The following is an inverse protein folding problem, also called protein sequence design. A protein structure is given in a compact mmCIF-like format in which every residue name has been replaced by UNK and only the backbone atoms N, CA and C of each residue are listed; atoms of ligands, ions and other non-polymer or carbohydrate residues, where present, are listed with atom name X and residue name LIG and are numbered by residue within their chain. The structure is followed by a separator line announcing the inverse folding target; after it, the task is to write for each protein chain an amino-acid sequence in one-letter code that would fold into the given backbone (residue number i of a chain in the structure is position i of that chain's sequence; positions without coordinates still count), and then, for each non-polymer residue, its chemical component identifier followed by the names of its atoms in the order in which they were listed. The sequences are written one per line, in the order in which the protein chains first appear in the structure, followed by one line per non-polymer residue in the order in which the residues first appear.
data_IF_918116914671
#
_entry.id   IF_918116914671
#
_cell.length_a   1.000
_cell.length_b   1.000
_cell.length_c   1.000
_cell.angle_alpha   90.00
_cell.angle_beta   90.00
_cell.angle_gamma   90.00
#
_symmetry.space_group_name_H-M   'P 1'
#
loop_
_entity.id
_entity.type
_entity.pdbx_description
1 polymer ?
#
# COMPACT_ATOMS: atom_id res chain seq x y z
N UNK A 1 -20.17 -59.98 13.83
CA UNK A 1 -19.24 -58.87 14.38
C UNK A 1 -18.11 -58.42 13.57
N UNK A 2 -17.33 -57.28 13.45
CA UNK A 2 -16.40 -57.49 12.61
C UNK A 2 -16.60 -56.87 10.89
N UNK A 3 -17.38 -55.73 10.61
CA UNK A 3 -17.14 -55.17 9.67
C UNK A 3 -17.93 -53.22 9.36
N UNK A 4 -18.32 -53.34 10.76
CA UNK A 4 -19.03 -51.78 10.61
C UNK A 4 -18.22 -50.36 10.89
N UNK A 5 -16.85 -51.33 12.13
CA UNK A 5 -15.89 -50.02 12.29
C UNK A 5 -14.96 -49.66 11.71
N UNK A 6 -15.39 -50.04 10.33
CA UNK A 6 -13.91 -49.07 9.66
C UNK A 6 -14.08 -48.18 8.78
N UNK A 7 -15.51 -47.67 8.23
CA UNK A 7 -16.02 -46.40 7.59
C UNK A 7 -16.34 -45.18 8.68
N UNK A 8 -16.19 -45.62 10.06
CA UNK A 8 -15.68 -44.33 10.90
C UNK A 8 -14.46 -43.67 10.75
N UNK A 9 -13.46 -44.01 10.39
CA UNK A 9 -12.03 -43.68 10.70
C UNK A 9 -11.42 -42.75 8.92
N UNK A 10 -12.81 -42.97 7.91
CA UNK A 10 -12.60 -42.49 6.59
C UNK A 10 -13.19 -41.19 6.72
N UNK A 11 -14.14 -40.54 7.94
CA UNK A 11 -14.92 -39.62 7.80
C UNK A 11 -13.86 -38.47 8.80
N UNK A 12 -13.00 -38.73 9.43
CA UNK A 12 -12.49 -37.88 10.95
C UNK A 12 -11.35 -37.16 10.34
N UNK A 13 -10.69 -38.04 8.87
CA UNK A 13 -9.45 -37.53 8.90
C UNK A 13 -9.25 -37.41 7.05
N UNK A 14 -10.72 -36.85 6.52
CA UNK A 14 -10.73 -36.97 4.83
C UNK A 14 -10.98 -35.52 4.60
N UNK A 15 -11.89 -34.63 5.48
CA UNK A 15 -12.58 -33.38 4.93
C UNK A 15 -12.59 -32.48 6.08
N UNK A 16 -10.88 -31.72 6.65
CA UNK A 16 -10.84 -30.35 7.16
C UNK A 16 -9.55 -29.74 6.84
N UNK A 17 -9.17 -29.87 5.22
CA UNK A 17 -7.78 -28.67 4.75
C UNK A 17 -7.96 -27.92 3.90
N UNK A 18 -9.84 -27.60 3.72
CA UNK A 18 -10.34 -26.58 2.63
C UNK A 18 -10.80 -25.43 3.87
N UNK A 19 -9.85 -24.65 4.67
CA UNK A 19 -10.41 -24.10 5.46
C UNK A 19 -11.37 -23.03 4.34
N UNK A 20 -12.15 -22.38 5.61
CA UNK A 20 -13.68 -21.79 4.60
C UNK A 20 -13.31 -20.60 3.88
N UNK A 21 -13.54 -20.15 2.38
CA UNK A 21 -12.72 -19.40 1.96
C UNK A 21 -12.88 -17.89 2.53
N UNK A 22 -13.82 -17.81 2.78
CA UNK A 22 -14.26 -16.28 3.52
C UNK A 22 -12.98 -15.98 4.62
N UNK A 23 -12.67 -16.91 5.13
CA UNK A 23 -11.39 -16.64 6.45
C UNK A 23 -10.39 -16.47 5.64
N UNK A 24 -9.99 -17.08 4.68
CA UNK A 24 -8.68 -17.38 3.68
C UNK A 24 -8.64 -15.82 3.57
N UNK A 25 -9.83 -15.55 2.82
CA UNK A 25 -10.21 -13.69 2.24
C UNK A 25 -9.92 -12.77 3.41
N UNK A 26 -9.96 -12.96 4.41
CA UNK A 26 -10.08 -11.86 5.65
C UNK A 26 -8.46 -12.21 5.97
N UNK A 27 -8.21 -13.19 6.15
CA UNK A 27 -6.62 -12.93 6.58
C UNK A 27 -6.04 -12.13 5.35
N UNK A 28 -6.25 -12.69 4.46
CA UNK A 28 -5.09 -11.92 3.25
C UNK A 28 -5.33 -10.49 3.15
N UNK A 29 -6.80 -9.91 3.02
CA UNK A 29 -7.01 -8.24 3.62
C UNK A 29 -6.09 -7.95 4.61
N UNK A 30 -6.72 -8.59 5.78
CA UNK A 30 -5.64 -8.15 6.95
C UNK A 30 -4.27 -8.09 6.92
N UNK A 31 -3.81 -9.00 6.78
CA UNK A 31 -2.17 -9.25 6.20
C UNK A 31 -1.92 -8.03 5.48
N UNK A 32 -2.54 -7.53 4.18
CA UNK A 32 -2.23 -6.58 3.04
C UNK A 32 -2.32 -5.43 3.81
N UNK A 33 -3.48 -5.22 4.62
CA UNK A 33 -3.26 -3.82 5.45
C UNK A 33 -2.72 -3.68 6.93
N UNK A 34 -2.12 -4.80 7.41
CA UNK A 34 -0.49 -4.37 8.22
C UNK A 34 0.77 -4.54 7.67
N UNK A 35 1.17 -4.73 6.72
CA UNK A 35 2.16 -4.45 5.49
C UNK A 35 1.85 -2.78 5.22
N UNK A 36 0.92 -2.44 4.44
CA UNK A 36 0.55 -1.37 3.78
C UNK A 36 0.65 -0.50 5.27
N UNK A 37 -0.14 -0.14 6.71
CA UNK A 37 0.29 0.08 7.63
C UNK A 37 1.55 0.39 8.14
N UNK A 38 2.10 -0.38 8.03
CA UNK A 38 3.96 -0.17 8.40
C UNK A 38 4.79 0.53 8.17
N UNK A 39 4.54 0.01 6.26
CA UNK A 39 5.26 0.86 5.35
C UNK A 39 4.72 2.66 5.38
N UNK A 40 3.29 2.98 5.50
CA UNK A 40 3.18 3.79 5.12
C UNK A 40 3.48 4.96 6.78
N UNK A 41 3.70 4.24 7.92
CA UNK A 41 4.18 4.58 9.37
C UNK A 41 5.75 4.65 8.68
N UNK A 42 6.43 3.94 8.41
CA UNK A 42 7.67 4.06 8.12
C UNK A 42 8.40 4.90 7.46
N UNK A 43 7.22 5.30 6.63
CA UNK A 43 7.40 6.36 5.05
C UNK A 43 7.32 7.47 6.03
N UNK A 44 6.24 8.02 7.13
CA UNK A 44 5.81 9.50 8.13
C UNK A 44 7.15 9.27 8.77
N UNK A 45 7.60 8.60 9.43
CA UNK A 45 8.73 8.38 10.61
C UNK A 45 9.60 8.69 9.75
N UNK A 46 10.04 8.71 8.60
CA UNK A 46 11.67 8.75 7.23
C UNK A 46 11.22 10.15 7.40
N UNK A 47 10.24 10.90 6.71
CA UNK A 47 9.86 12.02 6.74
C UNK A 47 10.45 13.09 7.80
N UNK A 48 9.51 12.68 9.00
CA UNK A 48 9.73 13.21 10.17
C UNK A 48 11.40 13.57 11.04
N UNK A 49 11.74 12.33 10.74
CA UNK A 49 12.95 12.81 10.74
C UNK A 49 14.24 12.79 9.75
N UNK A 50 13.54 13.25 8.66
CA UNK A 50 14.69 13.88 7.61
C UNK A 50 15.83 12.75 7.42
N UNK A 51 14.89 11.34 7.30
CA UNK A 51 15.83 10.30 6.75
C UNK A 51 15.82 9.70 5.43
N UNK A 52 16.33 10.45 4.63
CA UNK A 52 16.66 10.02 2.49
C UNK A 52 17.11 8.87 2.56
N UNK A 53 17.77 8.46 3.12
CA UNK A 53 18.30 6.52 2.90
C UNK A 53 17.46 5.83 3.10
N UNK A 54 16.38 6.36 4.13
CA UNK A 54 15.07 5.19 4.44
C UNK A 54 14.42 5.30 3.33
N UNK A 55 13.75 6.69 3.06
CA UNK A 55 12.64 7.20 1.93
C UNK A 55 12.90 6.32 0.73
N UNK A 56 14.65 6.51 -0.08
CA UNK A 56 14.82 5.80 -0.94
C UNK A 56 14.80 3.96 -1.14
N UNK A 57 14.95 3.52 0.22
CA UNK A 57 14.44 2.27 0.13
C UNK A 57 13.27 1.74 0.39
N UNK A 58 12.06 2.66 0.60
CA UNK A 58 10.96 2.59 0.77
C UNK A 58 10.37 3.09 -0.74
N UNK A 59 11.07 3.09 -1.76
CA UNK A 59 10.15 3.36 -2.97
C UNK A 59 11.43 2.79 -4.11
N UNK A 60 10.31 2.33 -4.82
CA UNK A 60 11.20 1.79 -6.46
C UNK A 60 11.66 2.83 -7.62
N UNK A 61 13.03 3.58 -6.78
CA UNK A 61 13.37 4.78 -7.04
C UNK A 61 14.27 4.42 -8.45
N UNK A 62 15.10 5.18 -9.50
CA UNK A 62 16.07 5.60 -10.18
C UNK A 62 17.11 6.71 -9.36
N UNK A 63 18.40 6.74 -9.67
CA UNK A 63 18.74 7.67 -9.16
C UNK A 63 18.49 9.52 -9.74
N UNK A 64 18.01 9.29 -10.47
CA UNK A 64 17.54 10.68 -10.98
C UNK A 64 15.88 11.01 -10.45
N UNK A 65 15.63 9.85 -9.80
CA UNK A 65 14.08 10.79 -9.00
C UNK A 65 14.67 11.08 -7.22
N UNK A 66 15.78 10.41 -6.70
CA UNK A 66 16.18 10.68 -5.59
C UNK A 66 16.44 12.23 -5.17
N UNK A 67 17.13 12.99 -6.56
CA UNK A 67 17.27 14.13 -6.04
C UNK A 67 15.86 15.24 -5.89
N UNK A 68 14.69 14.64 -5.41
CA UNK A 68 13.45 15.12 -5.50
C UNK A 68 13.24 14.95 -3.87
N UNK A 69 14.09 13.69 -2.96
CA UNK A 69 13.70 13.41 -1.48
C UNK A 69 13.73 14.94 -0.80
N UNK A 70 14.68 15.56 -0.67
CA UNK A 70 14.58 16.85 0.55
C UNK A 70 13.04 17.70 -0.40
N UNK A 71 12.55 18.07 -1.10
CA UNK A 71 11.73 18.69 -1.69
C UNK A 71 9.92 17.97 -0.93
N UNK A 72 10.46 16.26 -1.23
CA UNK A 72 9.29 15.70 -0.81
C UNK A 72 9.24 15.45 0.62
N UNK A 73 10.28 15.61 1.36
CA UNK A 73 10.49 15.77 3.24
C UNK A 73 9.91 17.11 3.32
N UNK A 74 10.01 18.34 2.85
CA UNK A 74 9.76 19.26 3.23
C UNK A 74 7.87 19.77 2.97
N UNK A 75 8.00 19.42 2.11
CA UNK A 75 6.27 19.20 1.15
C UNK A 75 5.54 18.36 2.35
N UNK A 76 5.99 17.12 2.61
CA UNK A 76 4.95 16.10 3.33
C UNK A 76 4.80 16.67 4.74
N UNK A 77 6.14 17.88 5.64
CA UNK A 77 6.24 17.33 7.04
C UNK A 77 4.80 18.19 7.16
N UNK A 78 4.42 17.08 8.01
CA UNK A 78 2.89 17.50 8.88
C UNK A 78 2.02 16.79 8.87
N UNK A 79 1.82 16.21 7.39
CA UNK A 79 0.79 15.66 6.58
C UNK A 79 0.41 14.12 7.23
N UNK A 80 -1.03 14.15 7.97
CA UNK A 80 -1.27 12.93 8.47
C UNK A 80 -1.90 11.89 7.35
N UNK A 81 -1.39 10.81 6.91
CA UNK A 81 -1.39 9.94 5.94
C UNK A 81 -1.82 8.66 6.63
N UNK A 82 -2.84 7.87 6.28
CA UNK A 82 -3.02 6.89 6.58
C UNK A 82 -3.60 5.83 5.81
N UNK A 83 -3.51 4.22 6.25
CA UNK A 83 -3.86 3.67 5.00
C UNK A 83 -5.19 2.91 5.69
N UNK A 84 -6.21 3.32 4.74
CA UNK A 84 -7.94 2.82 4.94
C UNK A 84 -7.94 1.29 4.41
N UNK A 85 -7.48 0.87 3.73
CA UNK A 85 -7.75 -0.57 2.75
C UNK A 85 -6.65 -1.01 2.59
N UNK A 86 -6.23 -1.95 2.52
CA UNK A 86 -5.48 -2.83 1.52
C UNK A 86 -5.91 -4.85 0.68
N UNK A 87 -5.78 -4.47 -0.42
CA UNK A 87 -5.48 -6.36 -0.76
C UNK A 87 -4.17 -6.61 -1.63
N UNK A 88 -4.54 -8.13 -1.29
CA UNK A 88 -3.00 -8.60 -2.51
C UNK A 88 -3.91 -8.65 -3.81
N UNK A 89 -3.21 -8.00 -5.00
CA UNK A 89 -3.53 -8.60 -6.27
C UNK A 89 -3.09 -9.59 -7.15
N UNK A 90 -3.95 -10.32 -7.62
CA UNK A 90 -3.13 -11.82 -8.44
C UNK A 90 -2.20 -11.80 -8.95
N UNK A 91 -1.12 -10.64 -8.77
CA UNK A 91 0.74 -11.01 -9.09
C UNK A 91 1.31 -10.87 -7.38
N UNK A 92 0.35 -10.91 -6.61
CA UNK A 92 1.03 -10.86 -4.87
C UNK A 92 1.30 -9.15 -4.86
N UNK A 93 1.40 -7.94 -5.40
CA UNK A 93 1.56 -7.03 -5.26
C UNK A 93 0.05 -6.45 -4.02
N UNK A 94 0.65 -5.17 -3.07
CA UNK A 94 -0.47 -4.55 -2.78
C UNK A 94 -1.24 -3.45 -2.89
N UNK A 95 -2.34 -3.71 -3.04
CA UNK A 95 -2.80 -1.98 -3.88
C UNK A 95 -3.38 -1.65 -2.46
N UNK A 96 -3.16 -0.62 -2.15
CA UNK A 96 -3.40 0.17 -0.34
C UNK A 96 -4.18 1.44 -0.87
N UNK A 97 -5.18 1.75 -0.39
CA UNK A 97 -5.88 3.12 -0.24
C UNK A 97 -5.12 4.07 0.45
N UNK A 98 -5.26 5.01 0.35
CA UNK A 98 -4.53 6.22 1.70
C UNK A 98 -5.55 6.77 1.90
N UNK A 99 -5.91 6.98 3.17
CA UNK A 99 -6.44 8.71 3.84
C UNK A 99 -5.11 9.78 3.80
N UNK A 100 -5.16 11.12 3.40
CA UNK A 100 -4.38 11.95 3.45
C UNK A 100 -4.98 13.47 4.38
N UNK A 101 -4.75 13.48 5.41
CA UNK A 101 -5.50 14.97 5.77
C UNK A 101 -7.50 15.01 5.76
N UNK A 102 -7.62 13.68 5.89
CA UNK A 102 -8.98 13.69 5.58
C UNK A 102 -10.29 13.31 4.38
N UNK A 103 -8.94 13.43 3.69
CA UNK A 103 -9.80 13.65 2.09
C UNK A 103 -9.34 12.44 1.46
N UNK A 104 -9.81 12.38 0.25
CA UNK A 104 -10.06 10.98 -1.22
C UNK A 104 -9.01 10.94 -1.61
N UNK A 105 -8.65 9.78 -2.19
CA UNK A 105 -7.58 8.75 -1.59
C UNK A 105 -6.43 8.65 -2.79
N UNK A 106 -5.27 8.61 -1.84
CA UNK A 106 -4.54 8.16 -2.43
C UNK A 106 -4.12 6.63 -2.62
N UNK A 107 -3.45 6.10 -3.69
CA UNK A 107 -3.09 4.85 -4.33
C UNK A 107 -1.69 4.96 -4.33
N UNK A 108 -1.48 3.65 -3.64
CA UNK A 108 -0.16 3.30 -3.59
C UNK A 108 0.01 1.87 -3.99
N UNK A 109 0.53 1.16 -5.06
CA UNK A 109 0.82 -0.16 -5.43
C UNK A 109 2.50 -0.23 -4.69
N UNK A 110 2.60 -1.94 -3.82
CA UNK A 110 3.37 -2.24 -3.31
C UNK A 110 3.82 -3.29 -3.81
N UNK A 111 5.36 -3.77 -4.51
CA UNK A 111 5.78 -4.73 -4.97
C UNK A 111 6.65 -5.12 -4.32
N UNK A 112 6.91 -6.57 -3.64
CA UNK A 112 7.37 -7.42 -3.10
C UNK A 112 9.11 -7.17 -3.40
N UNK A 113 10.04 -6.56 -2.83
CA UNK A 113 11.27 -6.67 -2.96
C UNK A 113 11.87 -7.19 -1.46
N UNK A 114 13.36 -8.42 -1.95
CA UNK A 114 14.00 -8.69 -0.54
C UNK A 114 14.33 -7.66 0.26
N UNK A 115 14.79 -6.46 -0.60
CA UNK A 115 16.01 -5.52 0.30
C UNK A 115 15.29 -4.68 1.26
N UNK A 116 13.50 -4.63 0.63
CA UNK A 116 12.78 -3.21 1.78
C UNK A 116 12.93 -3.86 3.30
N UNK A 117 12.77 -2.90 4.21
CA UNK A 117 12.53 -2.30 5.57
C UNK A 117 10.97 -3.44 5.79
N UNK A 118 10.17 -3.05 4.93
CA UNK A 118 9.31 -4.17 4.63
C UNK A 118 8.87 -5.32 4.02
N UNK A 119 9.92 -5.89 3.18
CA UNK A 119 9.77 -6.75 2.28
C UNK A 119 9.00 -6.36 1.11
N UNK A 120 8.78 -4.91 0.97
CA UNK A 120 7.77 -4.19 -0.16
C UNK A 120 8.16 -2.91 -0.46
N UNK A 121 8.08 -2.26 -1.73
CA UNK A 121 8.41 -1.08 -2.06
C UNK A 121 7.47 -0.32 -2.83
N UNK A 122 7.14 1.13 -2.57
CA UNK A 122 6.28 1.49 -3.44
C UNK A 122 6.73 2.02 -5.19
N UNK A 123 5.69 0.98 -5.84
CA UNK A 123 6.29 0.90 -6.95
C UNK A 123 5.30 1.42 -8.25
N UNK A 124 3.98 1.91 -7.46
CA UNK A 124 3.40 3.16 -8.13
C UNK A 124 2.60 3.56 -7.05
N UNK A 125 2.04 5.34 -7.38
CA UNK A 125 1.25 5.86 -6.75
C UNK A 125 -0.12 6.76 -7.73
N UNK A 126 -1.08 6.53 -6.70
CA UNK A 126 -2.21 7.30 -7.88
C UNK A 126 -2.78 8.31 -6.88
N UNK A 127 -3.11 9.40 -7.38
CA UNK A 127 -4.19 10.53 -6.74
C UNK A 127 -5.81 10.63 -7.32
N UNK A 128 -6.73 10.73 -6.59
CA UNK A 128 -7.90 11.38 -7.43
C UNK A 128 -7.82 13.06 -7.24
N UNK A 129 -8.04 13.12 -8.35
CA UNK A 129 -7.89 14.62 -8.70
C UNK A 129 -9.00 15.07 -7.87
N UNK A 130 -8.58 16.50 -7.79
CA UNK A 130 -10.16 17.08 -6.91
C UNK A 130 -11.15 17.58 -7.62
N UNK A 131 -12.11 18.10 -7.17
CA UNK A 131 -13.68 17.99 -8.23
C UNK A 131 -13.17 18.99 -9.21
N UNK A 132 -14.03 18.89 -9.95
CA UNK A 132 -13.45 19.73 -11.34
C UNK A 132 -13.57 18.46 -13.33
N UNK A 133 -13.17 17.77 -13.06
CA UNK A 133 -13.05 16.69 -14.29
C UNK A 133 -14.29 15.99 -13.56
N UNK A 134 -15.12 16.09 -14.51
CA UNK A 134 -16.06 14.93 -14.41
C UNK A 134 -16.40 13.24 -14.54
N UNK A 135 -14.97 13.16 -15.16
CA UNK A 135 -14.03 11.45 -14.50
C UNK A 135 -13.25 11.47 -13.67
N UNK A 136 -13.65 9.77 -12.65
CA UNK A 136 -12.60 9.76 -11.87
C UNK A 136 -11.58 8.64 -12.50
N UNK A 137 -9.95 9.90 -12.88
CA UNK A 137 -9.08 9.10 -13.32
C UNK A 137 -8.30 9.32 -12.46
N UNK A 138 -7.73 8.06 -12.12
CA UNK A 138 -6.22 8.12 -11.48
C UNK A 138 -5.56 8.21 -11.97
N UNK A 139 -4.95 8.61 -12.19
CA UNK A 139 -3.52 9.14 -13.18
C UNK A 139 -2.13 8.42 -12.01
N UNK A 140 -1.74 6.91 -12.58
CA UNK A 140 -0.66 6.29 -11.74
C UNK A 140 0.42 6.52 -12.62
N UNK A 141 1.02 7.40 -11.23
CA UNK A 141 2.97 7.20 -11.40
C UNK A 141 3.45 6.02 -11.47
N UNK A 142 4.55 5.64 -12.21
CA UNK A 142 5.38 4.08 -12.10
C UNK A 142 7.09 4.77 -12.27
N UNK A 143 6.94 5.74 -13.17
CA UNK A 143 8.42 6.25 -12.92
C UNK A 143 8.19 7.79 -12.47
N UNK A 144 9.67 8.21 -11.97
CA UNK A 144 9.38 9.63 -11.03
C UNK A 144 8.84 10.01 -10.03
N UNK A 145 8.49 9.09 -9.20
CA UNK A 145 7.34 8.89 -8.10
C UNK A 145 7.51 10.06 -7.02
N UNK A 146 8.90 10.13 -6.64
CA UNK A 146 8.97 11.04 -6.29
C UNK A 146 8.41 13.08 -6.56
N UNK A 147 9.10 12.84 -7.57
CA UNK A 147 8.29 13.98 -8.67
C UNK A 147 6.80 14.17 -8.63
N UNK A 148 6.25 12.71 -8.93
CA UNK A 148 4.70 12.63 -9.03
C UNK A 148 4.17 13.06 -7.51
N UNK A 149 4.64 12.64 -6.77
CA UNK A 149 4.07 12.64 -5.39
C UNK A 149 4.15 14.14 -4.75
N UNK A 150 5.31 15.12 -5.63
CA UNK A 150 5.24 16.26 -5.43
C UNK A 150 3.74 17.00 -6.04
N UNK A 151 4.03 16.87 -7.68
CA UNK A 151 2.90 17.22 -8.64
C UNK A 151 1.27 17.19 -8.08
N UNK A 152 1.44 15.97 -7.35
CA UNK A 152 -0.23 15.58 -6.94
C UNK A 152 -0.39 16.23 -5.51
N UNK A 153 0.50 16.46 -4.51
CA UNK A 153 0.56 17.12 -3.59
C UNK A 153 0.11 18.88 -3.84
N UNK A 154 1.06 19.50 -4.77
CA UNK A 154 0.58 20.67 -4.91
C UNK A 154 -0.41 21.09 -5.84
N UNK A 155 -1.13 19.97 -6.78
CA UNK A 155 -2.35 20.19 -7.14
C UNK A 155 -3.63 20.09 -5.67
N UNK A 156 -3.08 19.01 -5.39
CA UNK A 156 -4.20 18.75 -3.88
C UNK A 156 -4.22 19.93 -3.30
N UNK A 157 -2.85 20.78 -2.84
CA UNK A 157 -3.46 22.00 -1.92
C UNK A 157 -3.83 23.10 -2.78
N UNK A 158 -3.64 23.58 -3.81
CA UNK A 158 -4.16 24.55 -4.91
C UNK A 158 -5.83 23.98 -4.70
N UNK A 159 -6.38 22.32 -4.95
CA UNK A 159 -7.50 22.65 -5.23
C UNK A 159 -8.71 22.90 -3.55
N UNK A 160 -7.52 22.55 -2.66
CA UNK A 160 -8.34 22.54 -1.26
C UNK A 160 -8.26 24.39 -0.58
N UNK A 161 -7.40 24.83 -1.22
CA UNK A 161 -7.35 26.03 -0.77
C UNK A 161 -6.02 25.68 0.73
N UNK A 162 -5.57 24.76 0.66
CA UNK A 162 -4.65 24.29 2.02
C UNK A 162 -3.03 25.37 2.15
#
# INVERSE_FOLDING_TARGET
MKSAILFIFFFIFGCFSQGIPHLKVRNQESKALEIGKRHVKLFLDSIESKNEKMIEKLFNTTGADQMHIPTLIDMLQGFDISVESANFNKKGEINANLRVDGIVPGVIILTKTPNSPTGYQISALGFKTPRGTSHLEFTMCFIGLFWCAIEYTIKWLDSYKI
#
